data_IF_062120355426
#
_entry.id   IF_062120355426
#
_cell.length_a   1.000
_cell.length_b   1.000
_cell.length_c   1.000
_cell.angle_alpha   90.00
_cell.angle_beta   90.00
_cell.angle_gamma   90.00
#
_symmetry.space_group_name_H-M   'P 1'
#
loop_
_entity.id
_entity.type
_entity.pdbx_description
1 polymer ?
#
# COMPACT_ATOMS: atom_id res chain seq x y z
N UNK A 1 2.87 12.16 -25.57
CA UNK A 1 3.84 11.00 -24.31
C UNK A 1 4.38 11.89 -23.19
N UNK A 2 4.70 13.14 -23.60
CA UNK A 2 5.46 13.89 -22.48
C UNK A 2 3.91 14.51 -21.46
N UNK A 3 2.92 14.78 -21.90
CA UNK A 3 1.96 15.33 -21.19
C UNK A 3 1.46 14.03 -20.73
N UNK A 4 1.15 12.99 -20.76
CA UNK A 4 0.75 11.95 -20.34
C UNK A 4 1.44 11.75 -19.10
N UNK A 5 2.63 11.94 -19.15
CA UNK A 5 3.94 11.20 -18.30
C UNK A 5 3.52 12.27 -16.83
N UNK A 6 3.69 13.70 -17.41
CA UNK A 6 3.70 14.92 -16.78
C UNK A 6 2.04 14.71 -15.69
N UNK A 7 1.39 14.20 -16.04
CA UNK A 7 -0.55 13.83 -15.81
C UNK A 7 -0.01 12.74 -14.59
N UNK A 8 0.35 11.56 -15.20
CA UNK A 8 0.65 10.67 -14.41
C UNK A 8 1.77 10.84 -13.10
N UNK A 9 2.70 11.63 -13.64
CA UNK A 9 3.51 11.71 -11.92
C UNK A 9 2.33 12.96 -10.99
N UNK A 10 1.45 13.74 -11.53
CA UNK A 10 1.23 14.30 -10.61
C UNK A 10 -0.61 13.49 -9.87
N UNK A 11 -0.53 12.47 -10.94
CA UNK A 11 -1.57 11.57 -10.02
C UNK A 11 -0.58 10.48 -8.58
N UNK A 12 0.69 10.20 -9.12
CA UNK A 12 1.48 9.39 -8.62
C UNK A 12 2.06 10.36 -6.91
N UNK A 13 1.74 11.57 -7.24
CA UNK A 13 2.07 12.69 -5.89
C UNK A 13 0.84 12.58 -5.16
N UNK A 14 -0.53 12.82 -6.11
CA UNK A 14 -1.71 12.67 -4.71
C UNK A 14 -2.04 10.84 -4.45
N UNK A 15 -1.80 10.18 -4.96
CA UNK A 15 -1.52 8.50 -4.71
C UNK A 15 -0.69 8.60 -3.19
N UNK A 16 0.78 8.89 -3.29
CA UNK A 16 1.54 8.88 -2.19
C UNK A 16 1.17 9.92 -0.61
N UNK A 17 0.50 11.36 -1.40
CA UNK A 17 -0.01 11.93 -0.52
C UNK A 17 -1.12 11.23 0.07
N UNK A 18 -2.15 10.59 -0.64
CA UNK A 18 -2.67 10.08 0.30
C UNK A 18 -2.90 8.97 0.85
N UNK A 19 -1.54 7.99 0.70
CA UNK A 19 -1.13 6.98 1.55
C UNK A 19 -0.90 7.11 2.27
N UNK A 20 0.10 8.57 2.49
CA UNK A 20 0.71 9.38 3.96
C UNK A 20 -0.58 9.44 4.60
N UNK A 21 -1.51 9.92 4.85
CA UNK A 21 -2.68 10.21 5.48
C UNK A 21 -3.25 8.99 5.88
N UNK A 22 -2.97 7.75 5.23
CA UNK A 22 -4.29 6.69 5.87
C UNK A 22 -3.24 5.10 6.71
N UNK A 23 -1.98 5.74 6.63
CA UNK A 23 -0.87 5.14 7.02
C UNK A 23 -0.59 4.85 8.73
N UNK A 24 -1.01 6.06 9.41
CA UNK A 24 -0.81 6.77 10.87
C UNK A 24 -2.37 5.62 11.77
N UNK A 25 -3.18 6.29 10.33
CA UNK A 25 -4.34 5.01 11.04
C UNK A 25 -4.61 3.45 11.27
N UNK A 26 -3.55 3.14 10.28
CA UNK A 26 -3.41 1.52 9.88
C UNK A 26 -2.39 0.91 10.76
N UNK A 27 -1.16 2.04 11.28
CA UNK A 27 -0.85 1.42 12.37
C UNK A 27 -0.99 1.80 13.65
N UNK A 28 -2.07 2.41 13.87
CA UNK A 28 -2.83 2.32 14.91
C UNK A 28 -3.99 1.15 15.14
N UNK A 29 -4.60 0.58 14.14
CA UNK A 29 -5.39 -0.49 14.22
C UNK A 29 -5.10 -1.80 14.11
N UNK A 30 -3.49 -1.68 13.82
CA UNK A 30 -2.74 -3.45 13.80
C UNK A 30 -2.76 -3.80 15.16
N UNK A 31 -2.31 -4.87 15.24
CA UNK A 31 -2.60 -6.00 16.29
C UNK A 31 -1.18 -6.43 16.32
N UNK A 32 -0.93 -7.29 15.02
CA UNK A 32 0.42 -7.49 14.86
C UNK A 32 1.42 -6.91 14.94
N UNK A 33 2.46 -6.91 16.14
CA UNK A 33 3.66 -6.22 15.94
C UNK A 33 4.51 -6.21 14.55
N UNK A 34 4.68 -6.93 13.94
CA UNK A 34 5.46 -6.75 12.87
C UNK A 34 4.60 -6.26 11.59
N UNK A 35 3.45 -6.58 11.40
CA UNK A 35 2.34 -5.72 10.62
C UNK A 35 2.61 -4.21 10.97
N UNK A 36 2.67 -3.82 12.18
CA UNK A 36 2.92 -2.45 12.47
C UNK A 36 4.11 -1.63 12.39
N UNK A 37 5.18 -2.51 12.17
CA UNK A 37 6.82 -2.17 12.04
C UNK A 37 6.97 -1.93 10.38
N UNK A 38 6.26 -3.04 9.72
CA UNK A 38 6.16 -3.05 8.03
C UNK A 38 5.22 -1.76 7.58
N UNK A 39 4.07 -1.31 8.05
CA UNK A 39 3.52 0.14 8.11
C UNK A 39 4.39 1.05 8.54
N UNK A 40 5.31 1.05 9.60
CA UNK A 40 6.18 2.36 10.03
C UNK A 40 7.09 2.40 8.88
N UNK A 41 8.17 1.46 8.05
CA UNK A 41 8.94 1.21 7.68
C UNK A 41 8.58 2.27 6.32
N UNK A 42 7.27 1.54 5.85
CA UNK A 42 6.64 2.29 4.38
C UNK A 42 5.83 3.30 4.69
N UNK A 43 5.65 3.92 5.83
CA UNK A 43 5.35 5.53 6.43
C UNK A 43 6.83 6.46 5.88
N UNK A 44 7.87 6.22 6.27
CA UNK A 44 8.97 6.62 6.27
C UNK A 44 9.59 6.63 4.74
N UNK A 45 9.72 5.00 3.80
CA UNK A 45 9.66 5.23 2.58
C UNK A 45 8.56 6.37 1.57
N UNK A 46 7.34 5.63 1.92
CA UNK A 46 6.35 6.93 1.02
C UNK A 46 6.58 8.04 1.35
N UNK A 47 7.25 8.93 2.42
CA UNK A 47 7.86 10.22 2.59
C UNK A 47 9.18 10.45 1.54
N UNK A 48 9.80 9.77 1.66
CA UNK A 48 10.71 9.68 0.11
C UNK A 48 10.44 9.75 -0.71
N UNK A 49 9.53 8.95 -1.30
CA UNK A 49 8.86 8.95 -2.97
C UNK A 49 8.09 10.07 -3.14
N UNK A 50 7.24 10.46 -2.31
CA UNK A 50 6.29 12.17 -2.33
C UNK A 50 7.50 13.05 -2.59
N UNK A 51 8.32 13.01 -1.55
CA UNK A 51 9.39 13.97 -2.20
C UNK A 51 10.24 13.88 -3.38
N UNK A 52 10.53 12.97 -3.89
CA UNK A 52 11.30 12.76 -5.34
C UNK A 52 10.32 12.97 -6.37
N UNK A 53 8.98 12.36 -6.03
CA UNK A 53 7.55 13.03 -7.48
C UNK A 53 8.03 14.13 -7.01
N UNK A 54 7.75 14.95 -6.09
CA UNK A 54 7.52 16.49 -5.97
C UNK A 54 8.68 16.99 -6.61
N UNK A 55 10.15 16.80 -6.52
CA UNK A 55 11.59 17.28 -6.95
C UNK A 55 10.90 17.03 -8.45
N UNK A 56 10.53 15.53 -9.05
CA UNK A 56 10.74 15.81 -10.54
C UNK A 56 9.35 16.25 -11.52
N UNK A 57 8.51 16.56 -10.08
CA UNK A 57 7.37 17.53 -11.46
C UNK A 57 8.15 18.65 -10.90
N UNK A 58 8.50 19.49 -10.22
CA UNK A 58 9.34 20.52 -10.53
C UNK A 58 10.18 20.99 -11.04
N UNK A 59 11.71 20.24 -11.48
CA UNK A 59 12.59 19.73 -12.19
C UNK A 59 11.38 20.36 -14.01
N UNK A 60 10.40 19.05 -13.73
CA UNK A 60 9.76 19.05 -15.55
C UNK A 60 9.00 20.28 -15.81
N UNK A 61 8.17 20.83 -14.88
CA UNK A 61 7.26 21.91 -15.42
C UNK A 61 7.25 23.08 -13.98
N UNK A 62 8.23 23.02 -13.26
CA UNK A 62 8.38 24.20 -12.62
C UNK A 62 7.83 24.58 -11.33
N UNK A 63 6.92 23.49 -10.76
CA UNK A 63 5.79 23.31 -9.70
C UNK A 63 5.76 22.11 -9.35
N UNK A 64 5.40 21.69 -8.15
CA UNK A 64 4.60 20.32 -7.71
C UNK A 64 3.73 20.10 -7.92
N UNK A 65 2.56 20.60 -8.56
CA UNK A 65 1.16 19.99 -8.75
C UNK A 65 0.52 18.59 -8.50
N UNK A 66 -0.77 18.70 -8.04
CA UNK A 66 -1.51 17.54 -8.20
C UNK A 66 -2.93 16.95 -9.01
N UNK A 67 -2.74 16.21 -9.75
CA UNK A 67 -3.87 15.33 -10.14
C UNK A 67 -4.97 14.16 -9.93
N UNK A 68 -5.95 14.27 -8.51
CA UNK A 68 -6.56 13.02 -8.26
C UNK A 68 -6.50 11.46 -8.63
N UNK A 69 -6.01 10.99 -8.27
CA UNK A 69 -5.66 9.73 -8.58
C UNK A 69 -6.87 8.73 -7.94
N UNK A 70 -7.81 8.74 -8.99
CA UNK A 70 -9.18 7.94 -8.64
C UNK A 70 -9.26 6.17 -7.98
N UNK A 71 -7.93 5.78 -8.47
CA UNK A 71 -7.97 4.76 -8.37
C UNK A 71 -7.58 4.46 -6.69
N UNK A 72 -6.63 5.36 -6.67
CA UNK A 72 -6.10 5.28 -4.98
C UNK A 72 -7.44 5.57 -3.96
N UNK A 73 -7.54 6.58 -4.22
CA UNK A 73 -8.82 7.04 -3.82
C UNK A 73 -10.12 5.81 -3.42
N UNK A 74 -10.29 5.22 -4.90
CA UNK A 74 -11.09 3.81 -4.14
C UNK A 74 -10.56 2.73 -3.56
N UNK A 75 -9.32 2.14 -3.69
CA UNK A 75 -8.69 1.75 -2.63
C UNK A 75 -8.65 2.26 -0.98
N UNK A 76 -8.21 3.36 -1.00
CA UNK A 76 -8.38 3.70 0.45
C UNK A 76 -10.10 3.72 0.57
N UNK A 77 -11.07 4.02 0.04
CA UNK A 77 -12.16 4.06 0.72
C UNK A 77 -12.71 2.48 1.08
N UNK A 78 -12.97 1.90 0.24
CA UNK A 78 -12.91 0.05 -0.05
C UNK A 78 -11.96 -0.21 1.48
N UNK A 79 -10.35 0.09 1.67
CA UNK A 79 -9.87 -0.41 2.99
C UNK A 79 -10.58 0.32 4.39
N UNK A 80 -10.60 1.34 4.51
CA UNK A 80 -11.53 2.03 5.56
C UNK A 80 -12.77 1.34 5.81
N UNK A 81 -13.91 0.84 4.85
CA UNK A 81 -15.39 0.29 4.76
C UNK A 81 -14.91 -1.11 5.41
N UNK A 82 -13.67 -2.38 5.32
CA UNK A 82 -13.41 -3.51 5.24
C UNK A 82 -12.81 -3.95 6.29
N UNK A 83 -11.89 -2.64 6.90
CA UNK A 83 -11.24 -2.91 8.28
C UNK A 83 -12.39 -2.14 9.57
N UNK A 84 -13.39 -1.08 9.04
CA UNK A 84 -14.64 -1.02 10.00
C UNK A 84 -15.13 -2.06 10.43
N UNK A 85 -15.63 -2.78 9.15
CA UNK A 85 -16.44 -4.26 9.66
C UNK A 85 -15.64 -5.65 10.44
N UNK A 86 -14.33 -5.08 10.79
CA UNK A 86 -13.46 -6.43 11.05
C UNK A 86 -13.26 -5.92 12.47
N UNK A 87 -14.50 -6.35 13.78
CA UNK A 87 -14.57 -6.01 14.94
C UNK A 87 -13.35 -6.86 15.78
N UNK A 88 -12.91 -8.23 15.03
CA UNK A 88 -11.79 -9.53 15.60
C UNK A 88 -10.65 -8.54 15.48
N UNK A 89 -9.71 -8.64 16.07
CA UNK A 89 -8.07 -8.04 15.98
C UNK A 89 -7.68 -8.40 14.97
N UNK A 90 -8.07 -10.05 15.20
CA UNK A 90 -6.86 -11.02 14.08
C UNK A 90 -7.25 -10.93 12.75
N UNK A 91 -8.56 -10.73 12.71
CA UNK A 91 -9.74 -10.96 11.33
C UNK A 91 -9.39 -9.29 11.02
N UNK A 92 -8.87 -8.30 11.44
CA UNK A 92 -8.46 -7.19 11.19
C UNK A 92 -6.85 -7.04 10.65
N UNK A 93 -6.23 -7.20 11.21
CA UNK A 93 -5.17 -7.46 10.81
C UNK A 93 -4.73 -8.22 9.46
N UNK A 94 -5.57 -9.49 9.02
CA UNK A 94 -5.76 -10.47 7.86
C UNK A 94 -6.41 -8.83 6.86
N UNK A 95 -7.40 -8.19 7.27
CA UNK A 95 -7.99 -7.02 6.12
C UNK A 95 -6.94 -5.93 5.96
N UNK A 96 -6.25 -5.55 6.38
CA UNK A 96 -5.27 -4.53 6.53
C UNK A 96 -4.39 -5.12 5.91
N UNK A 97 -3.82 -6.33 6.07
CA UNK A 97 -2.37 -6.76 5.24
C UNK A 97 -3.54 -7.01 3.66
N UNK A 98 -4.15 -7.60 3.25
CA UNK A 98 -4.76 -7.51 1.66
C UNK A 98 -4.99 -6.14 1.75
N UNK A 99 -5.56 -4.88 2.28
CA UNK A 99 -5.82 -3.92 1.38
C UNK A 99 -4.73 -3.43 1.28
N UNK A 100 -3.35 -3.37 2.11
CA UNK A 100 -1.95 -2.69 1.54
C UNK A 100 -1.59 -3.57 0.66
N UNK A 101 -1.45 -4.65 0.17
CA UNK A 101 -1.46 -5.80 -0.84
C UNK A 101 -2.06 -4.99 -2.07
N UNK A 102 -3.14 -4.87 -2.20
CA UNK A 102 -4.10 -3.88 -3.18
C UNK A 102 -3.07 -2.40 -3.30
N UNK A 103 -2.58 -1.65 -2.83
CA UNK A 103 -2.29 -0.55 -2.68
C UNK A 103 -0.55 -0.76 -3.62
N UNK A 104 0.24 -1.65 -2.90
CA UNK A 104 1.50 -2.09 -2.97
C UNK A 104 1.36 -2.56 -4.78
N UNK A 105 0.34 -2.91 -4.69
CA UNK A 105 0.32 -3.56 -6.49
C UNK A 105 -0.09 -2.59 -7.23
N UNK A 106 -0.94 -1.54 -6.59
CA UNK A 106 -1.11 -0.32 -7.87
C UNK A 106 0.04 0.51 -8.14
N UNK A 107 0.68 0.92 -6.80
CA UNK A 107 1.86 1.69 -6.64
C UNK A 107 2.98 1.08 -7.42
N UNK A 108 3.75 -0.19 -7.57
CA UNK A 108 4.50 -0.88 -8.82
C UNK A 108 3.92 -1.11 -9.73
N UNK A 109 2.66 -1.02 -10.07
CA UNK A 109 2.03 -0.56 -11.62
C UNK A 109 2.55 0.69 -12.45
N UNK A 110 1.97 1.66 -11.40
CA UNK A 110 2.24 2.98 -11.81
C UNK A 110 3.75 3.66 -11.80
N UNK A 111 4.64 3.07 -10.67
CA UNK A 111 5.80 3.32 -11.01
C UNK A 111 6.42 2.70 -12.30
N UNK A 112 6.32 1.43 -12.25
CA UNK A 112 6.54 0.51 -13.86
C UNK A 112 6.17 1.29 -15.04
N UNK A 113 5.42 1.83 -14.87
CA UNK A 113 4.55 2.46 -16.36
C UNK A 113 5.98 3.76 -16.27
N UNK A 114 5.68 4.82 -15.02
CA UNK A 114 6.38 5.63 -15.38
C UNK A 114 8.04 5.97 -15.80
N UNK A 115 8.33 4.69 -15.36
CA UNK A 115 9.80 4.50 -15.39
C UNK A 115 9.51 4.06 -16.92
N UNK A 116 9.57 3.10 -17.35
CA UNK A 116 9.45 3.16 -19.14
C UNK A 116 8.89 3.81 -19.93
N UNK A 117 7.67 4.72 -19.41
CA UNK A 117 7.64 6.21 -20.32
C UNK A 117 8.60 6.74 -20.03
N UNK A 118 9.50 7.31 -19.15
CA UNK A 118 10.53 7.91 -18.57
C UNK A 118 11.65 7.55 -19.75
N UNK A 119 12.37 6.56 -20.04
CA UNK A 119 13.20 5.51 -20.38
C UNK A 119 12.97 5.93 -22.13
N UNK A 120 11.62 5.98 -22.39
CA UNK A 120 11.57 6.54 -23.79
C UNK A 120 11.23 7.83 -24.41
N UNK A 121 11.25 8.64 -23.08
CA UNK A 121 11.74 10.12 -23.25
C UNK A 121 13.04 10.46 -23.29
N UNK A 122 13.89 9.32 -22.76
CA UNK A 122 15.08 10.10 -22.69
C UNK A 122 15.47 10.61 -21.42
N UNK A 123 14.83 10.32 -20.40
CA UNK A 123 14.86 10.80 -19.05
C UNK A 123 15.36 9.99 -18.15
N UNK A 124 16.74 9.94 -18.11
CA UNK A 124 17.49 8.62 -17.80
C UNK A 124 17.26 8.53 -16.17
N UNK A 125 17.99 9.70 -15.47
CA UNK A 125 17.23 10.37 -13.78
C UNK A 125 16.49 10.14 -13.48
N UNK A 126 14.95 10.37 -14.17
CA UNK A 126 13.84 10.20 -13.78
C UNK A 126 13.10 8.62 -13.75
N UNK A 127 14.34 7.92 -15.05
CA UNK A 127 13.66 6.39 -14.81
C UNK A 127 14.54 6.04 -13.71
N UNK A 128 15.72 5.86 -13.40
CA UNK A 128 16.44 5.49 -12.20
C UNK A 128 15.77 5.39 -10.62
N UNK A 129 15.25 6.89 -10.49
CA UNK A 129 14.33 6.93 -9.38
C UNK A 129 13.90 6.37 -9.12
N UNK A 130 12.15 6.09 -10.41
CA UNK A 130 11.32 5.37 -10.54
C UNK A 130 11.59 3.86 -10.24
N UNK A 131 12.79 3.60 -11.05
CA UNK A 131 13.17 2.19 -10.61
C UNK A 131 13.15 2.01 -9.33
N UNK A 132 14.00 2.64 -8.10
CA UNK A 132 14.16 2.80 -6.99
C UNK A 132 12.92 2.61 -6.27
N UNK A 133 11.80 3.21 -6.23
CA UNK A 133 10.66 3.19 -5.80
C UNK A 133 10.18 1.95 -6.14
N UNK A 134 9.91 2.02 -7.45
CA UNK A 134 9.00 0.20 -7.69
C UNK A 134 9.79 -0.72 -7.10
N UNK A 135 11.44 -0.92 -7.03
CA UNK A 135 11.81 -1.82 -6.39
C UNK A 135 11.53 -2.05 -4.25
N UNK A 136 11.41 -0.77 -3.73
CA UNK A 136 10.60 -0.31 -2.84
C UNK A 136 9.51 -0.84 -2.56
N UNK A 137 8.53 -0.45 -3.31
CA UNK A 137 6.86 -1.12 -2.94
C UNK A 137 7.18 -2.73 -3.23
N UNK A 138 7.78 -3.21 -4.65
CA UNK A 138 8.13 -4.32 -4.97
C UNK A 138 8.52 -5.63 -3.40
N UNK A 139 9.47 -4.75 -2.47
CA UNK A 139 9.57 -5.37 -1.16
C UNK A 139 9.25 -5.08 -0.33
N UNK A 140 7.84 -3.83 -0.25
CA UNK A 140 6.87 -3.89 1.15
C UNK A 140 5.64 -5.09 0.64
N UNK A 141 5.35 -5.30 -0.81
CA UNK A 141 4.28 -5.73 -1.17
C UNK A 141 4.67 -7.84 -0.34
N UNK A 142 6.53 -8.27 -0.80
CA UNK A 142 7.01 -9.07 -0.36
C UNK A 142 7.19 -9.72 1.23
N UNK A 143 7.21 -8.00 1.74
CA UNK A 143 7.00 -8.26 3.38
C UNK A 143 5.67 -8.49 3.90
N UNK A 144 4.63 -8.05 3.31
CA UNK A 144 3.53 -8.37 4.05
C UNK A 144 2.98 -9.44 3.61
N UNK A 145 3.63 -10.45 2.48
CA UNK A 145 3.27 -11.67 2.11
C UNK A 145 3.95 -11.97 3.07
N UNK A 146 4.70 -12.24 3.50
CA UNK A 146 5.45 -12.81 4.66
C UNK A 146 4.79 -12.93 5.84
N UNK A 147 4.09 -12.03 6.49
CA UNK A 147 3.57 -11.27 7.31
C UNK A 147 2.51 -12.33 7.77
N UNK A 148 1.48 -11.95 6.23
CA UNK A 148 0.36 -12.93 5.96
C UNK A 148 0.27 -14.19 5.95
N UNK A 149 1.73 -15.02 5.74
CA UNK A 149 0.85 -16.26 5.84
C UNK A 149 1.13 -17.22 7.33
N UNK A 150 1.77 -15.92 8.65
CA UNK A 150 1.48 -16.44 9.90
C UNK A 150 -0.19 -15.58 10.32
N UNK A 151 -0.32 -14.56 9.60
CA UNK A 151 -1.00 -13.52 10.43
C UNK A 151 -2.91 -14.69 9.89
N UNK A 152 -2.81 -14.95 8.58
CA UNK A 152 -3.77 -15.99 7.89
C UNK A 152 -4.28 -16.90 9.00
N UNK A 153 -3.62 -17.87 9.14
CA UNK A 153 -2.81 -18.79 9.90
C UNK A 153 -3.73 -18.48 11.84
N UNK A 154 -3.46 -17.67 12.16
CA UNK A 154 -3.76 -17.51 13.76
C UNK A 154 -5.25 -16.76 13.23
N UNK A 155 -5.50 -15.97 12.18
CA UNK A 155 -6.94 -15.72 12.46
C UNK A 155 -8.10 -17.00 11.75
N UNK A 156 -7.75 -17.45 10.76
CA UNK A 156 -8.18 -18.90 10.72
C UNK A 156 -8.83 -19.93 11.67
N UNK A 157 -7.66 -19.97 12.42
CA UNK A 157 -7.52 -20.96 14.20
C UNK A 157 -8.72 -20.03 14.44
N UNK A 158 -8.88 -18.51 15.04
CA UNK A 158 -9.46 -17.94 15.84
C UNK A 158 -11.09 -18.04 15.52
N UNK A 159 -11.20 -17.88 14.53
CA UNK A 159 -12.58 -17.98 13.65
C UNK A 159 -12.78 -19.13 13.64
N UNK A 160 -12.76 -20.34 13.76
CA UNK A 160 -13.12 -21.85 13.70
C UNK A 160 -13.90 -21.75 15.28
N UNK A 161 -15.44 -22.15 14.86
CA UNK A 161 -16.01 -22.60 16.28
C UNK A 161 -15.94 -23.61 16.85
N UNK A 162 -15.03 -23.87 18.45
CA UNK A 162 -15.03 -24.83 19.23
C UNK A 162 -16.59 -25.36 19.30
N UNK A 163 -16.17 -26.67 18.61
CA UNK A 163 -17.12 -27.45 18.31
C UNK A 163 -17.64 -28.45 19.90
N UNK A 164 -18.64 -27.88 20.53
CA UNK A 164 -18.88 -28.36 21.90
C UNK A 164 -19.59 -29.18 21.03
N UNK A 165 -19.15 -30.56 21.14
CA UNK A 165 -19.49 -31.97 20.67
C UNK A 165 -18.92 -33.23 21.77
N UNK A 166 -18.98 -32.66 23.26
CA UNK A 166 -18.69 -34.14 24.06
C UNK A 166 -19.91 -34.17 25.43
N UNK A 167 -21.18 -33.91 25.54
CA UNK A 167 -21.48 -34.58 26.17
C UNK A 167 -23.08 -35.15 25.75
N UNK A 168 -22.98 -36.27 25.14
CA UNK A 168 -24.29 -37.00 25.33
C UNK A 168 -23.79 -38.32 25.24
N UNK A 169 -23.24 -39.40 25.82
CA UNK A 169 -23.27 -40.72 26.11
C UNK A 169 -23.31 -40.91 27.82
N UNK A 170 -24.36 -40.76 28.62
CA UNK A 170 -24.50 -42.00 29.71
C UNK A 170 -26.05 -41.08 30.06
N UNK A 171 -26.87 -42.63 29.86
CA UNK A 171 -28.21 -42.71 30.30
C UNK A 171 -28.47 -44.13 29.69
#
# INVERSE_FOLDING_TARGET
MRSLYIDNLKKALDMEQTILKSLPDLIEKASDKKLQDAFRMHLEETRGHASTVERMLHDRIGEADTKVCKVMNGLATEASDTIKDATDPSVRDIALIGAAQQVEHHEIAVYGTLRRWAELLGLDEDAALLESIESEEENADAALTEIADRVNLEGAVAATPVSKTASRMAR
#
